data_IF_730199383586
#
_entry.id   IF_730199383586
#
_cell.length_a   1.000
_cell.length_b   1.000
_cell.length_c   1.000
_cell.angle_alpha   90.00
_cell.angle_beta   90.00
_cell.angle_gamma   90.00
#
_symmetry.space_group_name_H-M   'P 1'
#
loop_
_entity.id
_entity.type
_entity.pdbx_description
1 polymer ?
#
# COMPACT_ATOMS: atom_id res chain seq x y z
N UNK A 1 -7.61 57.39 34.81
CA UNK A 1 -8.76 57.18 33.51
C UNK A 1 -7.46 55.68 32.90
N UNK A 2 -8.48 54.74 33.45
CA UNK A 2 -7.99 53.92 32.98
C UNK A 2 -8.24 53.26 31.37
N UNK A 3 -7.24 52.72 30.62
CA UNK A 3 -7.34 52.11 29.63
C UNK A 3 -6.32 50.86 29.70
N UNK A 4 -7.29 49.83 29.63
CA UNK A 4 -7.15 48.63 29.55
C UNK A 4 -6.79 47.96 28.22
N UNK A 5 -5.83 47.82 27.47
CA UNK A 5 -5.74 47.43 26.43
C UNK A 5 -5.28 45.73 25.92
N UNK A 6 -6.19 45.00 26.72
CA UNK A 6 -6.14 43.84 26.27
C UNK A 6 -5.83 43.71 25.04
N UNK A 7 -4.65 43.52 23.99
CA UNK A 7 -4.36 42.96 22.80
C UNK A 7 -4.01 41.32 22.76
N UNK A 8 -5.15 40.40 22.88
CA UNK A 8 -5.38 39.42 22.42
C UNK A 8 -4.22 38.70 21.33
N UNK A 9 -2.72 39.12 21.67
CA UNK A 9 -1.68 38.34 20.46
C UNK A 9 -1.85 36.92 21.05
N UNK A 10 -2.83 36.70 19.81
CA UNK A 10 -3.48 34.96 19.70
C UNK A 10 -1.83 34.54 19.53
N UNK A 11 -2.02 33.47 20.10
CA UNK A 11 -0.86 32.20 20.52
C UNK A 11 -0.69 32.17 19.24
N UNK A 12 0.43 32.43 18.67
CA UNK A 12 0.84 31.81 17.15
C UNK A 12 2.01 30.75 18.04
N UNK A 13 0.96 29.58 18.36
CA UNK A 13 1.53 28.28 17.95
C UNK A 13 2.75 28.31 17.05
N UNK A 14 3.73 29.02 17.12
CA UNK A 14 4.76 28.19 16.08
C UNK A 14 4.68 26.63 16.19
N UNK A 15 4.02 26.26 15.46
CA UNK A 15 4.85 24.68 15.73
C UNK A 15 5.90 24.98 14.65
N UNK A 16 6.66 25.23 15.60
CA UNK A 16 8.69 24.68 15.18
C UNK A 16 8.25 23.49 15.14
N UNK A 17 8.53 23.11 13.78
CA UNK A 17 8.58 21.85 13.02
C UNK A 17 9.33 20.64 14.06
N UNK A 18 8.62 19.73 14.41
CA UNK A 18 9.58 19.03 15.20
C UNK A 18 10.06 18.36 14.67
N UNK A 19 11.39 17.68 14.99
CA UNK A 19 12.63 16.75 14.47
C UNK A 19 11.71 15.36 13.76
N UNK A 20 12.40 15.56 12.98
CA UNK A 20 11.87 14.36 11.85
C UNK A 20 12.66 13.15 11.62
N UNK A 21 12.35 11.84 11.98
CA UNK A 21 12.76 10.45 11.40
C UNK A 21 12.35 10.24 10.19
N UNK A 22 12.94 10.13 9.15
CA UNK A 22 12.92 9.18 7.92
C UNK A 22 13.03 7.53 8.15
N UNK A 23 12.83 6.49 7.71
CA UNK A 23 13.37 5.63 7.97
C UNK A 23 13.08 4.70 6.35
N UNK A 24 13.87 3.83 5.91
CA UNK A 24 13.71 2.68 4.71
C UNK A 24 14.70 1.29 5.35
N UNK A 25 13.80 -0.09 4.66
CA UNK A 25 13.88 -0.83 4.89
C UNK A 25 15.14 -1.40 3.16
N UNK A 26 15.83 -2.19 2.82
CA UNK A 26 16.28 -2.61 1.94
C UNK A 26 17.49 -4.18 2.24
N UNK A 27 17.51 -4.31 1.04
CA UNK A 27 18.59 -5.61 0.86
C UNK A 27 19.41 -5.30 -0.07
N UNK A 28 21.18 -5.48 0.51
CA UNK A 28 22.53 -5.08 0.08
C UNK A 28 22.28 -5.93 -1.34
N UNK A 29 23.69 -5.81 -1.48
CA UNK A 29 24.35 -6.91 -3.26
C UNK A 29 24.62 -8.31 -2.50
N UNK A 30 25.03 -8.14 -1.16
CA UNK A 30 25.38 -9.11 -0.25
C UNK A 30 24.18 -10.03 0.42
N UNK A 31 23.53 -9.38 0.23
CA UNK A 31 22.03 -9.99 0.18
C UNK A 31 21.28 -9.98 1.84
N UNK A 32 22.09 -8.48 2.31
CA UNK A 32 21.54 -8.69 4.28
C UNK A 32 20.26 -7.73 3.92
N UNK A 33 19.67 -7.90 5.04
CA UNK A 33 18.48 -6.88 5.44
C UNK A 33 19.02 -6.23 6.41
N UNK A 34 18.74 -4.27 5.43
CA UNK A 34 19.49 -3.73 6.28
C UNK A 34 18.66 -2.25 6.37
N UNK A 35 18.61 -1.73 7.47
CA UNK A 35 17.76 -0.34 7.35
C UNK A 35 18.40 0.33 8.13
N UNK A 36 18.42 2.07 7.25
CA UNK A 36 18.54 3.24 7.27
C UNK A 36 17.48 3.81 8.00
N UNK A 37 18.16 4.81 8.99
CA UNK A 37 17.27 5.73 9.71
C UNK A 37 17.74 7.26 9.73
N UNK A 38 17.20 8.28 9.17
CA UNK A 38 17.82 9.77 9.19
C UNK A 38 17.18 10.53 10.15
N UNK A 39 18.10 11.55 10.90
CA UNK A 39 17.15 12.51 11.80
C UNK A 39 17.36 13.65 10.64
N UNK A 40 16.18 14.61 10.83
CA UNK A 40 16.39 15.70 10.41
C UNK A 40 15.63 16.89 11.41
N UNK A 41 15.65 18.06 11.36
CA UNK A 41 15.51 19.20 12.00
C UNK A 41 13.99 19.34 11.95
N UNK A 42 13.34 18.83 10.48
CA UNK A 42 12.27 19.23 10.48
C UNK A 42 11.55 17.87 9.18
N UNK A 43 10.20 18.13 9.15
CA UNK A 43 9.80 16.87 8.22
C UNK A 43 10.64 17.58 6.15
N UNK A 44 10.43 18.50 5.84
CA UNK A 44 10.70 18.83 5.23
C UNK A 44 12.34 18.84 4.43
N UNK A 45 13.43 18.46 5.33
CA UNK A 45 14.42 18.30 5.25
C UNK A 45 14.97 16.91 5.38
N UNK A 46 13.84 15.99 6.18
CA UNK A 46 14.05 14.44 5.98
C UNK A 46 13.63 14.09 4.92
N UNK A 47 12.52 14.96 3.95
CA UNK A 47 12.12 14.25 2.81
C UNK A 47 13.29 14.45 1.59
N UNK A 48 14.23 15.54 1.35
CA UNK A 48 15.23 15.99 0.98
C UNK A 48 16.50 14.93 1.13
N UNK A 49 16.65 15.04 2.53
CA UNK A 49 17.59 13.79 2.65
C UNK A 49 17.40 12.48 2.26
N UNK A 50 16.49 11.95 2.54
CA UNK A 50 15.64 10.65 1.88
C UNK A 50 15.78 10.71 0.29
N UNK A 51 15.48 11.64 0.16
CA UNK A 51 15.62 11.50 -1.96
C UNK A 51 17.20 11.47 -1.93
N UNK A 52 18.51 11.97 -1.78
CA UNK A 52 19.29 11.64 -1.73
C UNK A 52 19.80 10.50 -1.38
N UNK A 53 19.50 9.89 -0.37
CA UNK A 53 19.27 8.29 0.04
C UNK A 53 19.30 7.19 -0.48
N UNK A 54 17.83 7.67 -1.09
CA UNK A 54 17.12 6.51 -2.23
C UNK A 54 18.31 6.62 -3.71
N UNK A 55 18.92 7.91 -4.34
CA UNK A 55 19.53 7.50 -5.25
C UNK A 55 20.91 6.96 -5.00
N UNK A 56 21.39 7.14 -3.91
CA UNK A 56 22.76 6.74 -3.49
C UNK A 56 22.38 5.11 -3.02
N UNK A 57 21.23 4.38 -2.52
CA UNK A 57 20.82 3.22 -2.48
C UNK A 57 20.31 2.30 -3.95
N UNK A 58 19.95 3.24 -4.66
CA UNK A 58 19.70 2.60 -6.03
C UNK A 58 21.41 2.61 -6.75
N UNK A 59 22.23 3.45 -6.75
CA UNK A 59 24.01 3.32 -7.57
C UNK A 59 23.92 2.30 -6.62
N UNK A 60 24.36 1.99 -5.50
CA UNK A 60 24.75 0.78 -4.51
C UNK A 60 24.41 -0.68 -5.15
N UNK A 61 23.31 -0.55 -5.81
CA UNK A 61 22.48 -1.64 -6.15
C UNK A 61 21.34 -2.31 -4.98
N UNK A 62 21.23 -1.04 -4.30
CA UNK A 62 20.34 -2.20 -3.26
C UNK A 62 19.36 -2.16 -3.81
N UNK A 63 17.91 -3.06 -3.15
CA UNK A 63 16.83 -3.22 -3.22
C UNK A 63 15.85 -3.44 -1.99
N UNK A 64 14.93 -2.47 -2.22
CA UNK A 64 14.13 -1.90 -1.31
C UNK A 64 13.23 -3.05 -1.06
N UNK A 65 12.99 -3.14 0.42
CA UNK A 65 12.23 -4.01 1.23
C UNK A 65 10.84 -3.43 1.41
N UNK A 66 10.10 -3.65 0.71
CA UNK A 66 8.50 -3.54 0.85
C UNK A 66 7.43 -3.79 1.77
N UNK A 67 6.98 -2.86 2.25
CA UNK A 67 7.00 -3.09 3.99
C UNK A 67 5.16 -3.99 4.00
N UNK A 68 4.68 -4.10 2.59
CA UNK A 68 3.00 -4.47 2.65
C UNK A 68 3.29 -5.61 1.43
N UNK A 69 4.23 -6.52 1.33
CA UNK A 69 3.81 -7.36 0.10
C UNK A 69 4.48 -8.99 0.63
N UNK A 70 3.75 -9.60 0.46
CA UNK A 70 3.78 -11.28 0.69
C UNK A 70 4.71 -11.69 -0.57
N UNK A 71 5.91 -11.26 -0.50
CA UNK A 71 7.38 -11.49 -1.24
C UNK A 71 8.26 -12.11 -0.80
N UNK A 72 7.64 -13.18 0.32
CA UNK A 72 8.23 -14.72 0.04
C UNK A 72 7.93 -15.86 -1.11
N UNK A 73 6.57 -15.12 -1.60
CA UNK A 73 6.12 -15.84 -2.76
C UNK A 73 6.48 -15.41 -4.37
N UNK A 74 6.92 -15.62 -4.96
CA UNK A 74 7.29 -15.67 -6.53
C UNK A 74 9.28 -15.15 -6.48
N UNK A 75 10.05 -15.92 -6.64
CA UNK A 75 10.53 -16.18 -7.77
C UNK A 75 10.25 -16.58 -9.20
N UNK A 76 9.65 -15.69 -10.07
CA UNK A 76 9.79 -16.26 -11.28
C UNK A 76 9.08 -15.18 -12.61
N UNK A 77 10.11 -14.89 -13.49
CA UNK A 77 9.89 -13.86 -14.43
C UNK A 77 8.93 -13.84 -14.84
N UNK A 78 8.36 -12.45 -15.21
CA UNK A 78 7.11 -11.95 -16.65
C UNK A 78 6.04 -12.73 -17.20
N UNK A 79 5.50 -11.86 -16.39
CA UNK A 79 4.17 -11.84 -17.35
C UNK A 79 3.17 -10.69 -17.64
N UNK A 80 2.64 -10.40 -18.99
CA UNK A 80 1.61 -8.72 -19.17
C UNK A 80 0.73 -8.58 -17.88
N UNK A 81 0.09 -7.29 -18.37
CA UNK A 81 -0.58 -6.90 -17.15
C UNK A 81 -2.02 -7.55 -17.21
N UNK A 82 -2.13 -9.00 -16.44
CA UNK A 82 -2.87 -9.79 -16.80
C UNK A 82 -4.48 -8.95 -16.59
N UNK A 83 -5.35 -9.45 -17.77
CA UNK A 83 -6.63 -9.31 -17.87
C UNK A 83 -7.00 -10.20 -16.62
N UNK A 84 -8.68 -9.84 -16.50
CA UNK A 84 -9.27 -10.26 -15.59
C UNK A 84 -9.77 -11.72 -16.58
N UNK A 85 -9.87 -12.86 -16.27
CA UNK A 85 -9.91 -14.14 -16.87
C UNK A 85 -11.27 -15.06 -16.10
N UNK A 86 -12.31 -15.43 -16.86
CA UNK A 86 -13.46 -16.09 -16.39
C UNK A 86 -13.09 -17.79 -16.59
N UNK A 87 -12.72 -18.30 -14.76
CA UNK A 87 -12.79 -19.84 -15.21
C UNK A 87 -13.33 -20.63 -15.13
N UNK A 88 -13.49 -21.62 -16.15
CA UNK A 88 -14.78 -22.39 -16.00
C UNK A 88 -14.52 -23.53 -15.25
N UNK A 89 -15.82 -24.23 -14.42
CA UNK A 89 -15.15 -25.24 -13.42
C UNK A 89 -14.82 -25.97 -14.20
N UNK A 90 -14.07 -27.29 -13.83
CA UNK A 90 -13.16 -28.42 -14.45
C UNK A 90 -14.22 -29.81 -13.99
N UNK A 91 -15.04 -30.34 -14.85
CA UNK A 91 -15.90 -31.20 -14.77
C UNK A 91 -17.38 -31.25 -13.70
N UNK A 92 -17.79 -31.98 -13.40
CA UNK A 92 -19.06 -31.59 -12.54
C UNK A 92 -18.89 -30.95 -11.71
N UNK A 93 -17.89 -30.18 -10.82
CA UNK A 93 -17.50 -29.15 -10.31
C UNK A 93 -18.66 -28.21 -10.30
N UNK A 94 -19.80 -28.51 -9.50
CA UNK A 94 -20.89 -26.92 -9.12
C UNK A 94 -20.17 -25.75 -8.55
N UNK A 95 -20.39 -24.00 -8.95
CA UNK A 95 -19.89 -23.69 -8.26
C UNK A 95 -20.59 -23.31 -6.88
N UNK A 96 -19.86 -22.22 -6.63
CA UNK A 96 -20.41 -22.02 -5.07
C UNK A 96 -21.45 -20.85 -4.93
N UNK A 97 -22.49 -20.74 -4.27
CA UNK A 97 -23.74 -20.12 -3.97
C UNK A 97 -23.38 -18.64 -3.48
N UNK A 98 -24.10 -17.97 -3.52
CA UNK A 98 -23.90 -16.82 -2.89
C UNK A 98 -24.83 -17.24 -1.66
N UNK A 99 -24.42 -16.37 -0.73
CA UNK A 99 -25.07 -17.16 0.57
C UNK A 99 -26.21 -16.32 1.01
N UNK A 100 -25.92 -15.26 0.47
CA UNK A 100 -26.75 -13.84 0.48
C UNK A 100 -28.23 -13.95 -0.59
N UNK A 101 -27.97 -13.91 -1.76
CA UNK A 101 -29.03 -14.26 -3.11
C UNK A 101 -29.13 -15.24 -3.80
N UNK A 102 -28.40 -16.40 -3.62
CA UNK A 102 -28.64 -18.06 -3.64
C UNK A 102 -28.52 -18.03 -5.48
N UNK A 103 -27.69 -16.86 -5.76
CA UNK A 103 -27.20 -16.89 -7.13
C UNK A 103 -25.93 -17.57 -6.96
N UNK A 104 -25.56 -18.16 -8.26
CA UNK A 104 -24.38 -19.22 -8.31
C UNK A 104 -23.44 -18.75 -9.01
N UNK A 105 -22.30 -18.58 -8.17
CA UNK A 105 -21.25 -17.52 -8.14
C UNK A 105 -19.96 -17.75 -9.57
N UNK A 106 -19.50 -17.09 -10.22
CA UNK A 106 -18.81 -17.37 -11.14
C UNK A 106 -17.66 -17.28 -10.24
N UNK A 107 -15.98 -18.18 -10.94
CA UNK A 107 -14.91 -18.08 -10.78
C UNK A 107 -13.83 -17.26 -11.46
N UNK A 108 -13.35 -16.30 -11.31
CA UNK A 108 -12.56 -15.75 -11.88
C UNK A 108 -10.88 -15.56 -12.00
N UNK A 109 -10.39 -15.31 -12.14
CA UNK A 109 -8.53 -14.97 -12.13
C UNK A 109 -8.09 -13.85 -12.26
N UNK A 110 -7.09 -13.09 -11.99
CA UNK A 110 -6.04 -12.24 -12.09
C UNK A 110 -4.84 -11.85 -11.46
N UNK A 111 -3.22 -12.20 -12.04
CA UNK A 111 -2.18 -11.94 -11.21
C UNK A 111 -2.15 -13.30 -10.35
N UNK A 112 -2.26 -14.49 -10.87
CA UNK A 112 -2.72 -15.41 -9.94
C UNK A 112 -3.13 -15.56 -8.84
N UNK A 113 -4.72 -14.71 -8.60
CA UNK A 113 -5.55 -14.78 -7.61
C UNK A 113 -7.28 -15.00 -8.23
N UNK A 114 -7.58 -15.69 -7.56
CA UNK A 114 -8.79 -16.24 -7.89
C UNK A 114 -9.62 -15.81 -6.85
N UNK A 115 -11.11 -15.52 -7.70
CA UNK A 115 -12.13 -15.16 -6.26
C UNK A 115 -13.49 -15.40 -7.11
N UNK A 116 -14.61 -15.58 -6.30
CA UNK A 116 -16.02 -15.61 -6.57
C UNK A 116 -16.60 -14.49 -7.19
N UNK A 117 -17.29 -14.22 -7.98
CA UNK A 117 -18.38 -13.38 -7.84
C UNK A 117 -19.42 -13.65 -8.49
N UNK A 118 -21.07 -12.72 -8.48
CA UNK A 118 -22.13 -12.59 -9.38
C UNK A 118 -22.07 -11.34 -9.79
N UNK A 119 -23.24 -11.36 -10.16
CA UNK A 119 -24.22 -10.02 -10.57
C UNK A 119 -25.28 -10.05 -9.94
N UNK A 120 -24.99 -8.83 -9.26
CA UNK A 120 -26.93 -8.76 -8.60
C UNK A 120 -27.62 -7.47 -9.12
N UNK A 121 -28.44 -7.49 -9.71
CA UNK A 121 -29.39 -6.17 -9.87
C UNK A 121 -28.22 -5.38 -11.13
N UNK A 122 -27.97 -4.21 -10.73
CA UNK A 122 -27.83 -3.14 -12.03
C UNK A 122 -25.84 -3.69 -11.40
N UNK A 123 -25.42 -4.58 -10.39
CA UNK A 123 -24.21 -4.55 -10.07
C UNK A 123 -23.55 -5.59 -9.94
N UNK A 124 -22.28 -5.57 -8.81
CA UNK A 124 -22.07 -6.94 -8.73
C UNK A 124 -22.05 -6.66 -6.91
N UNK A 125 -22.30 -8.32 -6.49
CA UNK A 125 -22.72 -8.39 -5.36
C UNK A 125 -21.59 -7.95 -4.51
N UNK A 126 -21.64 -6.58 -3.49
CA UNK A 126 -20.45 -6.70 -2.55
C UNK A 126 -20.87 -7.07 -1.14
N UNK A 127 -21.31 -8.39 -1.03
CA UNK A 127 -21.84 -9.07 0.42
C UNK A 127 -22.72 -8.18 1.20
N UNK A 128 -23.63 -7.43 0.65
CA UNK A 128 -24.91 -6.95 1.81
C UNK A 128 -26.08 -7.97 1.11
N UNK A 129 -27.21 -7.72 1.68
CA UNK A 129 -28.66 -8.65 1.59
C UNK A 129 -29.42 -7.80 1.10
N UNK A 130 -28.90 -6.76 0.44
CA UNK A 130 -29.76 -5.79 -0.74
C UNK A 130 -30.84 -6.10 -1.27
#
# INVERSE_FOLDING_TARGET
MSNRAENTNERFISFGEASATWSTRYRDPSGFECMLLLQAENGSEALKKAASVLAHLSQAQCTPLRKDSAESAKKSANKPSGATVLIKPEGDAKNPVCPLHGVEMQKWARNGRTWHSHRWEDGWCNGKQT
#
